data_IF_432753057540
#
_entry.id   IF_432753057540
#
_cell.length_a   1.000
_cell.length_b   1.000
_cell.length_c   1.000
_cell.angle_alpha   90.00
_cell.angle_beta   90.00
_cell.angle_gamma   90.00
#
_symmetry.space_group_name_H-M   'P 1'
#
loop_
_entity.id
_entity.type
_entity.pdbx_description
1 polymer ?
#
# COMPACT_ATOMS: atom_id res chain seq x y z
N UNK A 1 -1.62 -2.29 -14.46
CA UNK A 1 -2.33 -1.61 -13.69
C UNK A 1 -1.94 -0.22 -12.96
N UNK A 2 -2.62 1.03 -13.64
CA UNK A 2 -2.48 2.08 -13.12
C UNK A 2 -3.36 2.78 -11.88
N UNK A 3 -3.48 2.19 -10.58
CA UNK A 3 -4.43 2.70 -9.86
C UNK A 3 -3.52 3.83 -9.18
N UNK A 4 -4.09 4.82 -9.95
CA UNK A 4 -4.23 6.64 -9.54
C UNK A 4 -4.36 6.68 -7.81
N UNK A 5 -3.45 7.28 -7.31
CA UNK A 5 -3.37 7.18 -6.16
C UNK A 5 -3.27 8.98 -5.97
N UNK A 6 -3.33 9.75 -7.10
CA UNK A 6 -2.91 10.93 -7.08
C UNK A 6 -3.72 12.25 -6.40
N UNK A 7 -4.86 11.38 -5.84
CA UNK A 7 -6.06 12.64 -5.83
C UNK A 7 -6.45 12.11 -4.50
N UNK A 8 -6.02 11.39 -3.71
CA UNK A 8 -6.45 11.02 -2.31
C UNK A 8 -5.87 11.94 -1.30
N UNK A 9 -6.76 12.14 -0.06
CA UNK A 9 -6.26 12.65 0.83
C UNK A 9 -5.03 11.63 2.02
N UNK A 10 -4.57 12.38 2.57
CA UNK A 10 -3.27 12.22 3.77
C UNK A 10 -3.79 10.78 4.28
N UNK A 11 -5.33 10.89 5.56
CA UNK A 11 -5.70 10.06 5.78
C UNK A 11 -6.46 8.78 4.98
N UNK A 12 -6.64 9.23 3.64
CA UNK A 12 -6.97 8.05 2.86
C UNK A 12 -5.95 7.02 2.24
N UNK A 13 -5.08 7.69 2.26
CA UNK A 13 -3.69 7.49 1.99
C UNK A 13 -3.11 6.17 2.94
N UNK A 14 -2.99 6.64 4.14
CA UNK A 14 -2.92 5.67 5.50
C UNK A 14 -3.86 4.86 5.30
N UNK A 15 -5.45 5.21 5.56
CA UNK A 15 -6.27 3.84 5.32
C UNK A 15 -5.79 2.54 4.20
N UNK A 16 -5.56 3.07 3.44
CA UNK A 16 -6.24 2.42 1.93
C UNK A 16 -3.87 1.80 2.38
N UNK A 17 -3.16 2.25 2.55
CA UNK A 17 -1.94 1.15 3.18
C UNK A 17 -1.63 -0.04 4.41
N UNK A 18 -3.02 0.57 5.07
CA UNK A 18 -3.02 -0.60 6.48
C UNK A 18 -3.94 -1.59 5.83
N UNK A 19 -5.16 -1.29 4.71
CA UNK A 19 -5.74 -2.07 4.14
C UNK A 19 -4.89 -3.18 3.29
N UNK A 20 -4.51 -2.38 2.53
CA UNK A 20 -2.81 -3.58 1.53
C UNK A 20 -2.27 -4.18 2.24
N UNK A 21 -1.51 -3.79 3.66
CA UNK A 21 -0.77 -4.65 4.35
C UNK A 21 -1.35 -5.45 4.99
N UNK A 22 -2.87 -5.39 5.50
CA UNK A 22 -3.70 -6.53 5.74
C UNK A 22 -3.98 -7.45 4.80
N UNK A 23 -4.34 -7.38 3.51
CA UNK A 23 -4.47 -8.26 2.65
C UNK A 23 -3.25 -9.01 2.16
N UNK A 24 -2.06 -8.38 2.26
CA UNK A 24 -0.48 -8.86 2.39
C UNK A 24 -0.62 -9.78 3.09
N UNK A 25 -1.14 -10.04 4.58
CA UNK A 25 -0.79 -10.66 5.31
C UNK A 25 -1.22 -11.69 5.49
N UNK A 26 -2.55 -11.29 5.09
CA UNK A 26 -3.72 -12.71 5.16
C UNK A 26 -3.20 -13.58 3.78
N UNK A 27 -2.62 -12.89 2.80
CA UNK A 27 -2.29 -13.63 1.19
C UNK A 27 -0.83 -14.50 2.04
N UNK A 28 0.15 -14.08 2.88
CA UNK A 28 0.84 -14.67 3.22
C UNK A 28 0.90 -15.56 4.20
N UNK A 29 -0.24 -15.71 5.21
CA UNK A 29 -1.02 -16.53 5.80
C UNK A 29 -1.06 -17.76 5.06
N UNK A 30 -2.31 -17.62 4.15
CA UNK A 30 -2.59 -18.37 3.38
C UNK A 30 -1.64 -19.09 2.40
N UNK A 31 -0.07 -18.78 1.94
CA UNK A 31 0.37 -19.34 1.56
C UNK A 31 1.61 -20.24 2.24
N UNK A 32 1.00 -20.14 3.58
CA UNK A 32 1.69 -21.15 4.62
C UNK A 32 1.01 -22.21 4.66
N UNK A 33 -0.26 -21.99 4.74
CA UNK A 33 -1.41 -22.93 5.04
C UNK A 33 -1.57 -23.73 3.51
N UNK A 34 -1.00 -23.29 2.28
CA UNK A 34 -1.05 -24.25 1.64
C UNK A 34 -2.09 -24.02 0.46
N UNK A 35 -2.87 -22.70 0.58
CA UNK A 35 -4.11 -22.55 0.04
C UNK A 35 -3.89 -21.50 -1.00
N UNK A 36 -2.69 -21.34 -2.18
CA UNK A 36 -2.49 -20.18 -2.88
C UNK A 36 -3.06 -20.00 -4.19
N UNK A 37 -4.33 -19.53 -4.31
CA UNK A 37 -5.17 -18.90 -5.24
C UNK A 37 -4.23 -18.66 -6.37
N UNK A 38 -3.18 -17.27 -6.04
CA UNK A 38 -3.07 -16.66 -6.99
C UNK A 38 -1.52 -16.14 -6.68
N UNK A 39 -0.62 -16.91 -7.12
CA UNK A 39 0.66 -15.77 -6.55
C UNK A 39 1.07 -14.45 -7.09
N UNK A 40 0.88 -14.46 -8.04
CA UNK A 40 0.44 -12.76 -8.68
C UNK A 40 0.31 -11.63 -7.62
N UNK A 41 -0.90 -12.09 -7.30
CA UNK A 41 -1.53 -10.88 -6.42
C UNK A 41 -0.26 -10.34 -5.13
N UNK A 42 0.55 -11.66 -4.85
CA UNK A 42 1.28 -11.19 -3.64
C UNK A 42 2.79 -9.88 -4.40
N UNK A 43 2.63 -10.19 -5.82
CA UNK A 43 3.75 -8.98 -6.36
C UNK A 43 2.60 -7.38 -6.47
N UNK A 44 1.47 -7.80 -6.86
CA UNK A 44 0.84 -6.41 -7.20
C UNK A 44 1.09 -5.75 -5.98
N UNK A 45 0.41 -6.62 -4.79
CA UNK A 45 0.27 -6.35 -3.16
C UNK A 45 1.49 -5.20 -2.96
N UNK A 46 2.64 -5.89 -2.93
CA UNK A 46 3.68 -5.25 -2.67
C UNK A 46 4.07 -3.94 -3.52
N UNK A 47 3.75 -3.95 -4.31
CA UNK A 47 3.77 -2.85 -5.44
C UNK A 47 3.16 -1.73 -5.10
N UNK A 48 1.69 -2.10 -4.51
CA UNK A 48 0.64 -1.12 -4.11
C UNK A 48 1.12 -0.52 -2.90
N UNK A 49 1.91 -1.20 -2.01
CA UNK A 49 2.56 -1.15 -0.22
C UNK A 49 3.55 0.14 -1.05
N UNK A 50 4.72 -0.17 -1.73
CA UNK A 50 5.34 0.79 -1.84
C UNK A 50 5.15 1.80 -2.71
N UNK A 51 4.33 2.01 -3.92
CA UNK A 51 3.66 3.41 -4.35
C UNK A 51 2.78 4.47 -3.10
N UNK A 52 2.18 3.47 -2.59
CA UNK A 52 1.92 4.68 -1.36
C UNK A 52 1.97 4.83 0.02
N UNK A 53 3.36 4.08 0.13
CA UNK A 53 4.46 4.76 1.11
C UNK A 53 5.19 6.00 0.22
N UNK A 54 5.23 5.87 -1.19
CA UNK A 54 6.14 7.00 -1.59
C UNK A 54 5.31 8.14 -1.71
N UNK A 55 3.90 8.10 -2.13
CA UNK A 55 2.93 8.89 -2.24
C UNK A 55 2.98 9.71 -1.04
N UNK A 56 2.77 8.91 0.58
CA UNK A 56 2.66 9.25 1.89
C UNK A 56 3.95 10.17 1.78
N UNK A 57 5.02 10.13 1.63
CA UNK A 57 6.45 10.65 2.15
C UNK A 57 6.42 11.90 1.10
N UNK A 58 5.60 11.60 -0.27
CA UNK A 58 6.18 13.60 -1.03
C UNK A 58 4.91 13.97 -0.92
N UNK A 59 3.94 13.84 0.01
CA UNK A 59 2.93 14.08 0.88
C UNK A 59 2.93 16.05 0.85
N UNK A 60 2.33 17.01 0.35
CA UNK A 60 2.46 18.25 0.96
C UNK A 60 2.48 18.73 2.07
N UNK A 61 1.85 17.79 2.88
CA UNK A 61 1.88 18.25 4.46
C UNK A 61 2.76 17.44 5.20
N UNK A 62 3.77 16.66 4.76
CA UNK A 62 4.56 15.95 5.27
C UNK A 62 5.96 16.89 4.62
N UNK A 63 5.83 17.40 3.92
CA UNK A 63 7.08 18.08 3.41
C UNK A 63 7.24 19.58 3.50
N UNK A 64 5.88 20.07 4.35
CA UNK A 64 5.96 21.27 4.72
C UNK A 64 6.59 21.37 6.32
N UNK A 65 6.24 20.05 6.81
CA UNK A 65 6.75 19.87 8.45
C UNK A 65 8.16 19.37 8.49
N UNK A 66 9.26 19.24 7.52
CA UNK A 66 10.34 19.06 7.51
C UNK A 66 11.46 20.48 7.24
N UNK A 67 10.09 21.51 6.22
CA UNK A 67 10.57 22.56 6.18
C UNK A 67 11.01 23.67 7.57
N UNK A 68 10.00 23.28 8.47
CA UNK A 68 9.63 24.12 9.78
C UNK A 68 10.77 23.58 10.69
#
# INVERSE_FOLDING_TARGET
MRDSFKDLTFEELLTKREEAKKQYRELRFNMVVGHVDNPLRKRTLRRQIARLNTLIYNHADVTQAMEE
#
